data_IF_838440536546
#
_entry.id   IF_838440536546
#
_cell.length_a   1.000
_cell.length_b   1.000
_cell.length_c   1.000
_cell.angle_alpha   90.00
_cell.angle_beta   90.00
_cell.angle_gamma   90.00
#
_symmetry.space_group_name_H-M   'P 1'
#
loop_
_entity.id
_entity.type
_entity.pdbx_description
1 polymer ?
#
# COMPACT_ATOMS: atom_id res chain seq x y z
N UNK A 1 -6.49 -3.38 6.66
CA UNK A 1 -6.96 -3.91 5.64
C UNK A 1 -6.10 -3.67 4.14
N UNK A 2 -6.23 -4.59 3.43
CA UNK A 2 -5.10 -4.63 2.70
C UNK A 2 -5.81 -5.30 1.10
N UNK A 3 -5.79 -3.86 0.04
CA UNK A 3 -6.39 -4.23 -1.28
C UNK A 3 -5.42 -4.49 -2.48
N UNK A 4 -5.23 -5.48 -2.98
CA UNK A 4 -4.48 -5.04 -4.37
C UNK A 4 -5.28 -5.28 -5.70
N UNK A 5 -4.62 -4.38 -6.12
CA UNK A 5 -5.06 -4.03 -7.84
C UNK A 5 -5.35 -5.72 -8.26
N UNK A 6 -6.16 -6.30 -9.01
CA UNK A 6 -5.81 -7.37 -10.14
C UNK A 6 -5.82 -7.33 -11.23
N UNK A 7 -4.69 -6.70 -12.15
CA UNK A 7 -4.72 -6.35 -13.42
C UNK A 7 -4.56 -7.57 -14.19
N UNK A 8 -5.06 -7.86 -15.09
CA UNK A 8 -4.39 -9.25 -16.02
C UNK A 8 -3.57 -8.78 -17.61
N UNK A 9 -2.76 -9.78 -17.35
CA UNK A 9 -2.17 -9.34 -18.26
C UNK A 9 -2.26 -9.02 -19.83
N UNK A 10 -2.47 -8.17 -20.80
CA UNK A 10 -2.92 -8.08 -22.19
C UNK A 10 -1.69 -6.74 -22.52
N UNK A 11 -2.28 -6.59 -24.00
CA UNK A 11 -1.48 -5.97 -24.85
C UNK A 11 -1.45 -4.47 -24.21
N UNK A 12 -0.16 -4.29 -24.62
CA UNK A 12 0.48 -2.28 -24.20
C UNK A 12 -0.22 -1.41 -24.41
N UNK A 13 -1.55 -1.78 -25.14
CA UNK A 13 -2.05 -0.58 -25.84
C UNK A 13 -3.64 -0.65 -24.95
N UNK A 14 -3.90 -1.34 -24.17
CA UNK A 14 -4.80 -1.78 -23.34
C UNK A 14 -4.47 -1.60 -21.42
N UNK A 15 -3.37 -1.14 -21.48
CA UNK A 15 -3.13 -1.05 -19.95
C UNK A 15 -3.62 0.01 -19.10
N UNK A 16 -3.72 1.05 -20.12
CA UNK A 16 -4.40 2.22 -19.14
C UNK A 16 -6.02 2.15 -19.39
N UNK A 17 -6.94 1.14 -19.79
CA UNK A 17 -8.05 0.81 -19.78
C UNK A 17 -8.12 -0.28 -18.91
N UNK A 18 -7.29 -1.11 -18.22
CA UNK A 18 -7.13 -2.08 -17.52
C UNK A 18 -6.84 -1.33 -16.10
N UNK A 19 -5.87 -0.74 -16.04
CA UNK A 19 -5.55 0.00 -14.93
C UNK A 19 -6.87 1.46 -14.23
N UNK A 20 -7.70 1.76 -15.15
CA UNK A 20 -8.72 2.63 -14.94
C UNK A 20 -10.24 2.08 -14.78
N UNK A 21 -10.29 0.57 -14.80
CA UNK A 21 -11.38 -0.39 -14.69
C UNK A 21 -10.89 -1.00 -13.51
N UNK A 22 -10.42 -1.65 -13.06
CA UNK A 22 -9.33 -2.05 -11.82
C UNK A 22 -9.70 -1.09 -10.84
N UNK A 23 -9.47 0.23 -11.09
CA UNK A 23 -9.04 1.40 -10.04
C UNK A 23 -10.67 1.64 -9.67
N UNK A 24 -11.55 1.70 -10.64
CA UNK A 24 -12.91 1.98 -10.37
C UNK A 24 -13.92 1.22 -9.32
N UNK A 25 -13.12 -0.66 -9.60
CA UNK A 25 -13.90 -1.99 -8.88
C UNK A 25 -13.06 -1.41 -7.35
N UNK A 26 -11.82 -0.97 -7.23
CA UNK A 26 -11.16 -0.64 -5.86
C UNK A 26 -12.01 0.18 -5.12
N UNK A 27 -12.40 1.20 -6.05
CA UNK A 27 -12.63 2.74 -4.79
C UNK A 27 -14.25 2.24 -5.18
N UNK A 28 -14.70 1.43 -5.38
CA UNK A 28 -16.43 0.71 -4.75
C UNK A 28 -16.42 0.08 -3.34
N UNK A 29 -15.12 -0.39 -3.00
CA UNK A 29 -14.78 -1.11 -2.05
C UNK A 29 -14.68 -0.04 -0.85
N UNK A 30 -13.98 1.30 -1.20
CA UNK A 30 -13.46 2.25 0.02
C UNK A 30 -14.84 2.85 0.70
N UNK A 31 -14.33 3.05 1.85
CA UNK A 31 -15.71 4.10 2.50
C UNK A 31 -14.93 5.55 2.73
N UNK A 32 -16.01 6.23 2.79
CA UNK A 32 -15.42 7.52 2.85
C UNK A 32 -14.70 8.45 3.89
N UNK A 33 -14.82 6.74 5.28
CA UNK A 33 -14.16 7.48 6.44
C UNK A 33 -13.13 6.70 6.42
N UNK A 34 -12.22 5.93 5.52
CA UNK A 34 -11.40 4.88 5.36
C UNK A 34 -9.94 5.81 5.00
N UNK A 35 -9.24 5.94 5.69
CA UNK A 35 -7.67 6.61 5.66
C UNK A 35 -7.03 5.55 4.28
N UNK A 36 -6.35 5.38 3.53
CA UNK A 36 -5.86 5.26 2.35
C UNK A 36 -4.52 5.64 2.31
N UNK A 37 -3.74 4.71 1.84
CA UNK A 37 -2.40 4.80 1.49
C UNK A 37 -2.05 4.01 0.73
N UNK A 38 -1.14 4.62 -0.21
CA UNK A 38 -0.75 3.47 -1.62
C UNK A 38 0.52 3.36 -1.46
N UNK A 39 0.99 1.73 -1.92
CA UNK A 39 2.14 1.71 -1.95
C UNK A 39 2.67 2.19 -3.05
N UNK A 40 3.77 2.89 -3.25
CA UNK A 40 4.30 3.52 -4.64
C UNK A 40 5.63 3.89 -4.12
N UNK A 41 6.49 3.14 -5.23
CA UNK A 41 7.96 3.45 -5.03
C UNK A 41 8.22 4.46 -4.78
N UNK A 42 7.57 5.93 -5.38
CA UNK A 42 7.91 7.25 -5.06
C UNK A 42 7.13 7.78 -3.92
N UNK A 43 6.90 7.11 -2.83
CA UNK A 43 6.39 7.51 -1.50
C UNK A 43 7.30 7.55 -0.83
N UNK A 44 6.84 8.37 0.65
CA UNK A 44 7.50 7.98 1.94
C UNK A 44 8.46 6.90 1.91
N UNK A 45 9.48 7.05 2.21
CA UNK A 45 9.99 5.71 2.79
C UNK A 45 10.31 5.99 4.13
N UNK A 46 10.26 4.52 4.72
CA UNK A 46 10.69 4.50 6.06
C UNK A 46 11.47 3.21 6.26
N UNK A 47 12.64 2.89 7.37
CA UNK A 47 12.90 1.76 8.29
C UNK A 47 11.57 1.43 9.03
N UNK A 48 11.98 0.15 9.33
CA UNK A 48 11.29 -0.65 9.95
C UNK A 48 10.46 0.03 11.45
N UNK A 49 11.35 0.26 12.15
CA UNK A 49 10.81 1.33 13.21
C UNK A 49 10.20 2.44 13.29
N UNK A 50 10.73 3.16 12.04
CA UNK A 50 9.62 4.77 11.88
C UNK A 50 8.57 3.89 11.11
N UNK A 51 8.51 2.86 10.15
CA UNK A 51 7.04 2.48 9.88
C UNK A 51 6.00 2.48 10.92
N UNK A 52 6.43 1.49 12.20
CA UNK A 52 5.97 1.38 13.33
C UNK A 52 5.35 2.46 13.98
N UNK A 53 6.24 3.35 14.18
CA UNK A 53 5.99 4.73 14.75
C UNK A 53 4.66 5.32 13.78
N UNK A 54 4.88 5.46 12.70
CA UNK A 54 3.86 5.94 11.75
C UNK A 54 2.52 5.06 11.85
N UNK A 55 2.50 4.21 11.93
CA UNK A 55 1.22 3.04 12.01
C UNK A 55 0.77 2.92 13.32
N UNK A 56 1.34 3.11 14.70
CA UNK A 56 1.07 3.63 15.40
C UNK A 56 -0.01 4.81 15.63
N UNK A 57 0.52 6.17 15.17
CA UNK A 57 0.23 7.55 15.18
C UNK A 57 -1.00 7.53 14.19
N UNK A 58 -1.10 6.31 12.97
CA UNK A 58 -2.63 6.59 12.08
C UNK A 58 -3.48 5.96 13.29
N UNK A 59 -3.41 4.88 14.01
CA UNK A 59 -4.02 3.82 14.64
C UNK A 59 -4.56 5.06 15.84
N UNK A 60 -3.62 5.91 16.49
CA UNK A 60 -4.56 6.92 17.11
C UNK A 60 -5.10 8.12 16.66
N UNK A 61 -4.78 8.21 15.57
CA UNK A 61 -6.03 9.50 14.96
C UNK A 61 -7.39 8.85 14.89
N UNK A 62 -8.13 7.39 14.99
CA UNK A 62 -9.04 7.09 15.23
C UNK A 62 -9.89 6.38 13.95
N UNK A 63 -8.99 6.20 12.74
CA UNK A 63 -9.89 6.08 11.66
C UNK A 63 -10.63 5.05 11.79
N UNK A 64 -11.68 4.55 11.39
CA UNK A 64 -12.01 3.15 11.56
C UNK A 64 -11.71 2.31 10.87
N UNK A 65 -11.16 2.74 9.78
CA UNK A 65 -10.40 1.38 8.51
C UNK A 65 -9.35 1.70 8.48
N UNK A 66 -8.23 1.49 8.18
CA UNK A 66 -6.82 1.68 7.19
C UNK A 66 -6.66 1.10 6.63
N UNK A 67 -6.55 1.42 5.14
CA UNK A 67 -6.35 0.59 3.94
C UNK A 67 -5.50 1.48 3.28
N UNK A 68 -4.08 -0.08 3.40
CA UNK A 68 -3.18 0.02 2.06
C UNK A 68 -3.53 -0.54 0.95
N UNK A 69 -3.39 0.23 -0.47
CA UNK A 69 -3.59 -0.23 -1.43
C UNK A 69 -2.02 -0.97 -2.25
N UNK A 70 -1.95 -1.85 -2.86
CA UNK A 70 -0.49 -2.15 -3.78
C UNK A 70 -0.94 -2.58 -4.96
N UNK A 71 -0.66 -1.41 -5.90
CA UNK A 71 -1.04 -1.66 -7.43
C UNK A 71 -0.40 -3.54 -7.60
N UNK A 72 -1.00 -3.69 -9.28
CA UNK A 72 -0.39 -4.81 -10.16
C UNK A 72 0.19 -4.56 -10.90
N UNK A 73 0.48 -5.06 -11.99
CA UNK A 73 1.83 -5.40 -12.44
C UNK A 73 1.87 -3.64 -13.91
N UNK A 74 0.95 -3.30 -13.32
CA UNK A 74 0.74 -2.09 -14.61
C UNK A 74 0.70 -0.78 -13.54
N UNK A 75 0.97 -1.05 -12.22
CA UNK A 75 1.22 0.25 -11.02
C UNK A 75 -0.14 0.85 -11.41
N UNK A 76 0.03 2.02 -10.97
CA UNK A 76 -1.49 2.95 -10.83
C UNK A 76 -1.33 4.67 -12.14
N UNK A 77 -2.62 4.34 -12.31
CA UNK A 77 -2.45 5.68 -13.11
C UNK A 77 -2.42 6.74 -12.46
N UNK A 78 -2.39 7.84 -13.32
CA UNK A 78 -2.09 9.26 -12.85
C UNK A 78 -3.09 9.95 -11.74
N UNK A 79 -4.54 9.67 -12.61
CA UNK A 79 -5.32 10.06 -11.71
C UNK A 79 -5.87 9.41 -10.47
N UNK A 80 -5.77 7.99 -10.45
CA UNK A 80 -5.87 7.12 -9.09
C UNK A 80 -4.83 7.77 -7.95
N UNK A 81 -3.89 8.13 -8.59
CA UNK A 81 -2.31 8.56 -7.85
C UNK A 81 -2.83 10.36 -6.83
N UNK A 82 -3.42 10.71 -7.81
CA UNK A 82 -3.62 12.12 -7.77
C UNK A 82 -5.12 12.17 -6.37
N UNK A 83 -5.58 11.12 -6.81
CA UNK A 83 -6.71 11.40 -5.38
C UNK A 83 -6.41 11.01 -3.98
N UNK A 84 -5.11 10.33 -3.58
CA UNK A 84 -5.00 9.73 -2.45
C UNK A 84 -3.33 10.57 -2.14
N UNK A 85 -3.74 11.73 -1.07
CA UNK A 85 -2.29 11.82 -1.12
C UNK A 85 -0.86 11.41 -0.35
N UNK A 86 -1.39 9.80 0.48
CA UNK A 86 -0.66 9.20 1.25
C UNK A 86 -0.11 8.56 0.45
N UNK A 87 1.50 8.56 0.22
CA UNK A 87 2.14 7.13 -0.70
C UNK A 87 3.52 6.64 0.12
N UNK A 88 3.59 5.66 0.43
CA UNK A 88 4.39 4.70 1.43
C UNK A 88 5.19 4.13 0.61
N UNK A 89 6.58 3.71 0.46
CA UNK A 89 7.39 3.05 -0.20
C UNK A 89 8.27 2.07 0.29
N UNK A 90 8.18 0.73 0.25
CA UNK A 90 9.01 0.24 0.69
C UNK A 90 10.32 0.18 0.67
N UNK A 91 10.58 0.48 -0.85
CA UNK A 91 12.07 0.64 -1.39
C UNK A 91 11.87 1.55 -2.54
N UNK A 92 13.19 2.27 -3.02
CA UNK A 92 13.42 2.77 -4.77
C UNK A 92 13.39 2.06 -5.22
N UNK A 93 13.62 1.05 -4.86
CA UNK A 93 13.66 0.05 -5.97
C UNK A 93 12.67 -1.24 -6.62
N UNK A 94 12.49 -1.33 -7.84
CA UNK A 94 11.15 -1.82 -8.52
C UNK A 94 11.41 -3.74 -7.74
N UNK A 95 9.55 -3.94 -7.52
CA UNK A 95 9.70 -5.51 -7.00
C UNK A 95 8.28 -5.47 -8.12
N UNK A 96 8.52 -6.80 -8.43
CA UNK A 96 7.29 -7.48 -8.78
C UNK A 96 5.82 -7.12 -7.73
N UNK A 97 4.63 -7.24 -7.98
CA UNK A 97 3.70 -6.92 -6.63
C UNK A 97 3.54 -7.99 -6.17
N UNK A 98 3.65 -9.25 -6.87
CA UNK A 98 3.74 -10.73 -5.79
C UNK A 98 4.76 -10.25 -4.85
N UNK A 99 6.04 -9.91 -4.93
CA UNK A 99 7.12 -9.72 -3.70
C UNK A 99 6.33 -8.64 -2.67
N UNK A 100 6.01 -7.38 -3.59
CA UNK A 100 5.84 -6.49 -2.59
C UNK A 100 4.64 -6.58 -1.86
N UNK A 101 3.41 -7.51 -2.38
CA UNK A 101 2.96 -8.63 -0.58
C UNK A 101 3.35 -9.09 0.04
N UNK A 102 4.05 -10.21 -0.01
CA UNK A 102 4.96 -10.82 0.43
C UNK A 102 5.70 -9.83 1.92
N UNK A 103 6.15 -8.83 1.00
CA UNK A 103 6.91 -7.77 2.27
C UNK A 103 6.31 -6.99 2.96
N UNK A 104 5.62 -6.40 1.91
CA UNK A 104 4.16 -5.56 3.17
C UNK A 104 3.82 -6.10 4.20
N UNK A 105 3.84 -7.60 3.82
CA UNK A 105 3.09 -8.29 4.95
C UNK A 105 3.75 -8.75 6.40
N UNK A 106 5.24 -8.99 5.76
CA UNK A 106 5.85 -9.13 6.67
C UNK A 106 6.66 -7.92 7.23
N UNK A 107 6.11 -6.77 6.65
CA UNK A 107 7.04 -5.35 7.41
C UNK A 107 5.35 -5.17 8.50
N UNK A 108 4.32 -5.44 8.33
CA UNK A 108 3.34 -4.73 8.74
C UNK A 108 3.31 -6.02 10.34
N UNK A 109 3.82 -7.28 10.35
CA UNK A 109 3.90 -8.53 11.49
C UNK A 109 5.00 -7.39 12.15
N UNK A 110 5.76 -6.93 11.86
CA UNK A 110 7.62 -6.42 12.27
C UNK A 110 7.11 -5.19 13.01
N UNK A 111 6.38 -4.26 12.11
CA UNK A 111 5.36 -3.42 12.82
C UNK A 111 4.97 -3.62 14.33
N UNK A 112 4.18 -4.61 14.10
CA UNK A 112 3.42 -4.80 15.38
C UNK A 112 4.42 -5.71 16.35
N UNK A 113 5.28 -6.51 16.49
CA UNK A 113 6.27 -7.17 17.24
C UNK A 113 7.11 -5.50 17.75
N UNK A 114 7.65 -4.40 17.23
CA UNK A 114 7.99 -3.74 17.68
C UNK A 114 7.18 -3.00 18.29
N UNK A 115 5.44 -2.60 18.19
CA UNK A 115 4.83 -2.12 19.03
C UNK A 115 4.35 -2.72 20.38
N UNK A 116 4.77 -4.05 20.60
CA UNK A 116 4.26 -4.81 21.36
C UNK A 116 5.71 -5.18 21.99
N UNK A 117 6.81 -4.91 21.51
CA UNK A 117 8.55 -5.26 22.43
C UNK A 117 8.18 -6.35 22.30
N UNK A 118 8.03 -7.16 21.27
CA UNK A 118 8.52 -8.64 21.40
C UNK A 118 9.75 -8.47 20.52
N UNK A 119 10.48 -9.93 20.25
CA UNK A 119 12.33 -9.82 20.44
C UNK A 119 12.13 -10.10 18.67
N UNK A 120 11.23 -10.38 18.15
CA UNK A 120 11.53 -10.57 16.41
C UNK A 120 12.47 -9.56 15.58
N UNK A 121 12.22 -7.93 16.07
CA UNK A 121 13.09 -7.42 15.47
C UNK A 121 14.12 -7.20 16.09
N UNK A 122 15.28 -7.72 15.68
CA UNK A 122 16.55 -7.24 15.83
C UNK A 122 17.41 -6.10 14.93
N UNK A 123 17.72 -4.97 15.85
CA UNK A 123 18.53 -3.46 15.22
C UNK A 123 19.67 -3.69 15.80
#
# INVERSE_FOLDING_TARGET
IIFVLQQKNSKKNKVDFIQTKEEERLVEKLRPTDKIILLDEKGIQFDSVGFANKLEKLEHQGFKRLVFIIGGPYGFSTVFKNQFTDHFALSKMTFSHQMIRLFFCEQLYRAHTILNNHPYHNT
#
